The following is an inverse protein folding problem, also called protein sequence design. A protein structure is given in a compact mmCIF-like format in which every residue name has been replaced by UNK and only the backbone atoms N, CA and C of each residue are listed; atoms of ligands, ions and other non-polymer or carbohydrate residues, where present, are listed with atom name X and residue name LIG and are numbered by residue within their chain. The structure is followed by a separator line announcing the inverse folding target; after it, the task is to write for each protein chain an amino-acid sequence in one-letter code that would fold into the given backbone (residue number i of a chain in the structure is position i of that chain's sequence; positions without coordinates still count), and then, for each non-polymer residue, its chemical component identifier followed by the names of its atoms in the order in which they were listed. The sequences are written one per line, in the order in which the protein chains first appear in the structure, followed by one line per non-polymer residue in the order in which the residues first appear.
data_IF_914912587580
#
_entry.id   IF_914912587580
#
_cell.length_a   1.000
_cell.length_b   1.000
_cell.length_c   1.000
_cell.angle_alpha   90.00
_cell.angle_beta   90.00
_cell.angle_gamma   90.00
#
_symmetry.space_group_name_H-M   'P 1'
#
loop_
_entity.id
_entity.type
_entity.pdbx_description
1 polymer ?
#
# COMPACT_ATOMS: atom_id res chain seq x y z
N UNK A 1 5.58 1.50 -33.72
CA UNK A 1 6.10 2.54 -32.88
C UNK A 1 5.12 1.96 -31.38
N UNK A 2 5.01 1.06 -31.12
CA UNK A 2 3.62 0.66 -29.82
C UNK A 2 4.04 -0.40 -29.66
N UNK A 3 5.21 -1.16 -30.12
CA UNK A 3 5.37 -2.95 -30.28
C UNK A 3 5.78 -3.31 -28.71
N UNK A 4 6.71 -2.16 -28.04
CA UNK A 4 6.72 -2.71 -26.23
C UNK A 4 5.90 -2.66 -25.49
N UNK A 5 4.77 -1.52 -25.67
CA UNK A 5 3.46 -1.54 -24.85
C UNK A 5 2.74 -2.92 -25.03
N UNK A 6 2.63 -2.98 -26.14
CA UNK A 6 1.81 -4.29 -26.34
C UNK A 6 2.41 -5.85 -25.88
N UNK A 7 3.79 -5.72 -26.00
CA UNK A 7 4.61 -7.15 -25.57
C UNK A 7 4.35 -7.36 -24.31
N UNK A 8 4.32 -6.03 -23.70
CA UNK A 8 4.46 -6.03 -21.71
C UNK A 8 3.11 -6.21 -21.36
N UNK A 9 2.15 -5.48 -22.43
CA UNK A 9 0.42 -6.06 -22.31
C UNK A 9 0.48 -7.58 -22.44
N UNK A 10 1.32 -8.26 -23.11
CA UNK A 10 0.47 -10.06 -23.29
C UNK A 10 1.35 -10.80 -21.76
N UNK A 11 0.60 -10.99 -21.43
CA UNK A 11 0.46 -11.97 -20.02
C UNK A 11 1.76 -13.30 -19.83
N UNK A 12 2.30 -13.74 -20.88
CA UNK A 12 3.17 -14.84 -21.28
C UNK A 12 4.78 -13.38 -21.11
N UNK A 13 4.59 -12.77 -21.61
CA UNK A 13 6.05 -11.94 -21.71
C UNK A 13 6.31 -11.33 -20.42
N UNK A 14 5.26 -10.86 -19.44
CA UNK A 14 4.98 -10.21 -18.85
C UNK A 14 5.35 -11.12 -17.48
N UNK A 15 5.05 -12.16 -17.28
CA UNK A 15 5.46 -13.05 -16.32
C UNK A 15 6.76 -13.82 -16.51
N UNK A 16 7.28 -13.77 -17.50
CA UNK A 16 8.76 -14.57 -17.80
C UNK A 16 9.66 -13.30 -17.60
N UNK A 17 9.41 -12.05 -17.69
CA UNK A 17 10.00 -10.86 -17.31
C UNK A 17 10.24 -10.80 -15.55
N UNK A 18 8.64 -10.74 -15.17
CA UNK A 18 8.74 -10.29 -13.73
C UNK A 18 8.85 -11.29 -12.83
N UNK A 19 8.97 -12.67 -13.46
CA UNK A 19 9.21 -13.96 -12.73
C UNK A 19 11.06 -13.96 -12.77
N UNK A 20 12.03 -13.33 -13.53
CA UNK A 20 13.26 -13.19 -13.35
C UNK A 20 13.33 -12.21 -12.48
N UNK A 21 12.96 -11.13 -12.04
CA UNK A 21 13.50 -10.06 -11.35
C UNK A 21 12.60 -10.33 -9.62
N UNK A 22 11.65 -10.50 -9.36
CA UNK A 22 10.96 -11.18 -8.50
C UNK A 22 11.71 -11.53 -7.74
N UNK A 23 12.40 -12.95 -7.34
CA UNK A 23 12.88 -13.03 -6.25
C UNK A 23 14.35 -11.91 -5.92
N UNK A 24 15.02 -11.54 -6.59
CA UNK A 24 15.44 -10.06 -6.51
C UNK A 24 15.44 -9.22 -5.71
N UNK A 25 14.08 -8.52 -6.53
CA UNK A 25 13.54 -7.60 -5.95
C UNK A 25 13.02 -8.29 -4.19
N UNK A 26 12.18 -9.35 -3.90
CA UNK A 26 11.82 -9.94 -2.63
C UNK A 26 12.68 -9.66 -1.57
N UNK A 27 13.66 -10.36 -2.44
CA UNK A 27 15.29 -10.41 -1.46
C UNK A 27 15.71 -8.98 -0.75
N UNK A 28 15.67 -8.23 -1.70
CA UNK A 28 16.25 -6.47 -1.20
C UNK A 28 15.18 -5.82 -0.52
N UNK A 29 13.54 -6.35 -0.88
CA UNK A 29 12.74 -6.02 0.39
C UNK A 29 12.79 -6.36 1.76
N UNK A 30 12.55 -7.81 1.56
CA UNK A 30 12.83 -8.12 3.23
C UNK A 30 13.89 -7.76 3.68
N UNK A 31 15.20 -7.66 3.07
CA UNK A 31 16.35 -6.68 3.78
C UNK A 31 16.28 -5.58 4.02
N UNK A 32 15.90 -4.55 3.05
CA UNK A 32 15.67 -3.23 3.48
C UNK A 32 14.79 -3.15 4.83
N UNK A 33 13.55 -3.90 4.76
CA UNK A 33 12.44 -4.03 5.70
C UNK A 33 12.86 -4.19 6.88
N UNK A 34 13.43 -5.34 7.45
CA UNK A 34 14.31 -6.29 8.37
C UNK A 34 14.90 -4.83 8.92
N UNK A 35 16.23 -4.89 8.15
CA UNK A 35 16.82 -3.27 8.44
C UNK A 35 16.15 -2.35 8.68
N UNK A 36 15.20 -1.46 7.90
CA UNK A 36 14.27 -0.66 8.40
C UNK A 36 13.61 -0.92 9.86
N UNK A 37 13.04 -1.80 10.02
CA UNK A 37 12.25 -2.46 11.32
C UNK A 37 13.48 -1.97 12.22
N UNK A 38 14.30 -2.84 12.54
CA UNK A 38 15.48 -2.95 13.20
C UNK A 38 15.58 -1.61 13.64
N UNK A 39 16.01 -0.74 13.01
CA UNK A 39 16.22 0.70 13.30
C UNK A 39 15.73 1.77 13.51
N UNK A 40 14.10 1.08 13.14
CA UNK A 40 13.22 2.48 13.74
C UNK A 40 12.76 2.19 15.25
N UNK A 41 12.70 0.77 15.00
CA UNK A 41 11.88 0.17 16.53
C UNK A 41 13.07 0.21 18.13
N UNK A 42 14.14 -0.06 17.35
CA UNK A 42 15.37 -0.75 18.51
C UNK A 42 16.24 0.46 19.01
N UNK A 43 16.47 1.11 17.63
CA UNK A 43 18.26 1.80 17.72
C UNK A 43 17.53 3.24 17.72
N UNK A 44 16.48 3.38 17.24
CA UNK A 44 16.22 4.88 17.24
C UNK A 44 15.81 5.62 18.72
N UNK A 45 16.59 6.66 18.75
CA UNK A 45 16.30 7.41 19.72
C UNK A 45 14.70 7.57 20.80
N UNK A 46 14.52 7.36 21.60
CA UNK A 46 13.16 8.25 22.40
C UNK A 46 13.20 9.45 22.12
N UNK A 47 12.01 9.80 21.58
CA UNK A 47 11.65 11.14 21.83
C UNK A 47 11.43 11.92 22.88
N UNK A 48 11.92 12.76 23.09
CA UNK A 48 11.70 13.79 24.45
C UNK A 48 10.32 14.20 24.93
N UNK A 49 9.22 14.31 23.88
CA UNK A 49 8.03 14.91 24.17
C UNK A 49 6.87 13.40 24.38
N UNK A 50 7.09 12.40 23.20
CA UNK A 50 6.39 11.05 22.92
C UNK A 50 6.76 9.75 23.53
N UNK A 51 8.08 9.78 24.16
CA UNK A 51 8.66 8.52 24.55
C UNK A 51 9.12 7.66 23.43
N UNK A 52 8.73 6.42 23.84
CA UNK A 52 9.23 5.21 22.96
C UNK A 52 8.31 4.92 21.87
N UNK A 53 6.65 5.69 22.52
CA UNK A 53 5.30 5.40 21.34
C UNK A 53 5.87 5.90 19.78
N UNK A 54 6.75 7.48 20.24
CA UNK A 54 6.95 7.93 18.80
C UNK A 54 7.72 6.80 18.04
N UNK A 55 8.37 5.78 18.09
CA UNK A 55 8.73 4.77 17.32
C UNK A 55 7.87 4.23 16.58
N UNK A 56 6.42 4.20 16.80
CA UNK A 56 5.75 3.62 15.68
C UNK A 56 5.20 4.52 14.42
N UNK A 57 5.97 5.72 14.89
CA UNK A 57 6.26 6.57 12.87
C UNK A 57 6.39 5.62 12.34
N UNK A 58 7.55 4.73 12.44
CA UNK A 58 8.66 4.45 11.38
C UNK A 58 7.68 3.02 10.54
N UNK A 59 6.30 2.95 11.49
CA UNK A 59 5.65 1.75 10.43
C UNK A 59 4.44 2.41 9.87
N UNK A 60 3.86 3.57 10.58
CA UNK A 60 2.51 4.12 10.13
C UNK A 60 2.41 5.53 9.28
N UNK A 61 3.70 5.85 9.08
CA UNK A 61 3.91 7.00 8.02
C UNK A 61 4.23 6.23 6.74
N UNK A 62 5.11 5.50 6.59
CA UNK A 62 5.38 4.28 5.12
C UNK A 62 4.10 3.88 5.51
N UNK A 63 3.38 3.30 6.03
CA UNK A 63 2.05 2.65 5.45
C UNK A 63 1.16 3.42 5.06
N UNK A 64 0.72 4.99 5.58
CA UNK A 64 -0.13 5.85 4.94
C UNK A 64 0.15 6.30 3.71
N UNK A 65 1.67 6.19 3.48
CA UNK A 65 2.18 7.01 2.18
C UNK A 65 2.12 5.53 1.10
N UNK A 66 2.00 4.63 1.41
CA UNK A 66 2.04 3.22 0.35
C UNK A 66 0.75 3.01 0.10
N UNK A 67 -0.37 3.38 1.52
CA UNK A 67 -1.98 3.12 0.77
C UNK A 67 -2.31 4.34 -0.10
N UNK A 68 -2.04 4.88 0.24
CA UNK A 68 -2.22 7.03 -1.15
C UNK A 68 -1.34 5.90 -2.01
N UNK A 69 -0.21 5.81 -2.51
CA UNK A 69 0.46 5.56 -3.54
C UNK A 69 0.19 4.32 -4.93
N UNK A 70 -0.37 3.58 -3.76
CA UNK A 70 -1.21 2.28 -4.54
C UNK A 70 -2.83 2.43 -5.06
N UNK A 71 -3.62 3.36 -4.00
CA UNK A 71 -4.41 4.18 -4.89
C UNK A 71 -4.13 4.79 -6.08
N UNK A 72 -3.24 5.61 -6.23
CA UNK A 72 -3.14 6.25 -7.59
C UNK A 72 -2.70 5.31 -8.46
N UNK A 73 -2.04 4.28 -8.00
CA UNK A 73 -1.81 3.12 -9.21
C UNK A 73 -2.98 2.50 -9.42
N UNK A 74 -3.43 2.36 -8.99
CA UNK A 74 -4.70 1.94 -8.82
C UNK A 74 -5.87 2.04 -9.67
N UNK A 75 -5.94 3.52 -9.46
CA UNK A 75 -6.64 4.60 -10.53
C UNK A 75 -5.46 4.46 -11.91
N UNK A 76 -4.51 4.57 -11.91
CA UNK A 76 -3.70 5.11 -13.09
C UNK A 76 -3.84 3.57 -13.90
N UNK A 77 -4.17 2.44 -13.51
CA UNK A 77 -3.90 0.95 -13.71
C UNK A 77 -5.83 0.58 -14.48
N UNK A 78 -6.53 1.17 -13.53
CA UNK A 78 -7.87 1.11 -14.12
C UNK A 78 -8.10 2.25 -15.39
N UNK A 79 -7.71 3.35 -15.38
CA UNK A 79 -7.49 4.53 -16.77
C UNK A 79 -7.18 3.33 -17.52
N UNK A 80 -5.95 3.10 -17.58
CA UNK A 80 -5.45 1.39 -19.19
C UNK A 80 -5.97 0.67 -18.80
N UNK A 81 -6.75 -0.06 -18.13
CA UNK A 81 -7.73 -1.11 -18.48
C UNK A 81 -8.99 -0.39 -19.25
N UNK A 82 -9.45 0.64 -19.04
CA UNK A 82 -10.92 1.25 -19.48
C UNK A 82 -10.26 1.40 -20.64
N UNK A 83 -9.39 2.37 -21.14
CA UNK A 83 -8.98 3.15 -22.33
C UNK A 83 -8.29 1.65 -23.41
N UNK A 84 -7.12 1.08 -23.70
CA UNK A 84 -6.67 -0.11 -23.64
C UNK A 84 -6.91 -1.69 -23.54
N UNK A 85 -8.03 -1.86 -22.73
CA UNK A 85 -8.30 -2.73 -22.45
C UNK A 85 -7.63 -4.43 -22.29
N UNK A 86 -6.19 -3.60 -21.59
CA UNK A 86 -5.60 -4.98 -21.11
C UNK A 86 -5.84 -5.45 -20.12
N UNK A 87 -5.64 -7.44 -20.57
CA UNK A 87 -5.69 -7.80 -19.27
C UNK A 87 -4.54 -7.65 -17.92
N UNK A 88 -3.40 -7.44 -17.94
CA UNK A 88 -2.46 -6.52 -17.35
C UNK A 88 -3.26 -5.98 -16.79
N UNK A 89 -3.58 -4.80 -17.05
CA UNK A 89 -3.78 -3.38 -16.26
C UNK A 89 -5.24 -4.35 -15.18
N UNK A 90 -5.56 -4.92 -15.59
CA UNK A 90 -7.00 -5.40 -14.61
C UNK A 90 -6.63 -6.20 -13.80
N UNK A 91 -5.44 -7.48 -14.32
CA UNK A 91 -5.04 -7.79 -12.80
C UNK A 91 -4.11 -6.92 -11.54
N UNK A 92 -3.78 -5.96 -12.12
CA UNK A 92 -2.58 -4.83 -11.53
C UNK A 92 -3.85 -3.89 -10.62
N UNK A 93 -5.14 -3.86 -11.44
CA UNK A 93 -6.38 -3.12 -10.59
C UNK A 93 -6.56 -4.20 -9.30
N UNK A 94 -6.72 -5.50 -9.29
CA UNK A 94 -6.95 -6.43 -8.41
C UNK A 94 -6.34 -6.29 -7.28
N UNK A 95 -4.87 -6.83 -7.57
CA UNK A 95 -3.98 -6.95 -6.78
C UNK A 95 -3.55 -5.73 -5.78
N UNK A 96 -3.78 -4.38 -6.48
CA UNK A 96 -3.85 -3.10 -6.08
C UNK A 96 -4.51 -2.88 -4.65
N UNK A 97 -5.80 -3.16 -5.13
CA UNK A 97 -6.99 -3.46 -3.91
C UNK A 97 -6.80 -4.09 -2.86
N UNK A 98 -6.37 -5.16 -3.12
CA UNK A 98 -5.49 -6.08 -1.89
C UNK A 98 -4.58 -4.95 -1.04
N UNK A 99 -3.21 -4.81 -1.71
CA UNK A 99 -2.27 -4.82 -1.14
C UNK A 99 -2.45 -3.25 -0.43
N UNK A 100 -3.14 -2.52 -0.87
CA UNK A 100 -4.11 -1.02 -0.76
C UNK A 100 -4.77 -0.95 0.48
N UNK A 101 -5.66 -1.96 0.97
CA UNK A 101 -6.46 -1.93 1.74
C UNK A 101 -5.75 -2.48 3.04
N UNK A 102 -4.62 -3.10 2.72
CA UNK A 102 -3.59 -4.22 4.22
C UNK A 102 -2.76 -2.48 4.63
N UNK A 103 -2.47 -1.45 3.79
CA UNK A 103 -1.79 -0.43 4.18
C UNK A 103 -2.34 0.50 4.65
N UNK A 104 -3.63 0.62 3.62
CA UNK A 104 -4.23 1.34 4.82
C UNK A 104 -5.05 1.05 6.22
N UNK A 105 -5.16 -0.47 6.68
CA UNK A 105 -5.80 -0.80 7.82
C UNK A 105 -4.66 -0.78 8.70
N UNK A 106 -3.32 -1.27 8.36
CA UNK A 106 -2.16 -0.79 9.05
C UNK A 106 -1.71 0.92 9.48
N UNK A 107 -2.18 1.71 8.82
CA UNK A 107 -1.74 2.50 9.03
C UNK A 107 -3.25 3.79 10.06
N UNK A 108 -4.28 2.94 9.76
CA UNK A 108 -5.44 3.12 10.61
C UNK A 108 -5.25 2.36 12.08
N UNK A 109 -4.51 1.16 12.50
CA UNK A 109 -4.89 0.78 13.75
C UNK A 109 -3.28 1.43 14.15
N UNK A 110 -1.90 1.35 13.37
CA UNK A 110 -0.94 2.25 13.93
C UNK A 110 -0.93 3.39 14.60
N UNK A 111 -1.75 4.05 13.58
CA UNK A 111 -2.31 5.88 13.96
C UNK A 111 -3.34 5.83 15.39
N UNK A 112 -4.12 5.06 15.17
CA UNK A 112 -5.47 4.99 16.37
C UNK A 112 -4.09 4.68 17.83
N UNK A 113 -3.24 3.88 17.63
CA UNK A 113 -2.23 3.14 18.84
C UNK A 113 -1.42 4.47 19.16
N UNK A 114 -1.08 5.32 18.24
CA UNK A 114 -0.16 6.53 18.56
C UNK A 114 -0.86 7.75 18.99
N UNK A 115 -2.42 7.80 18.46
CA UNK A 115 -3.42 9.06 18.60
C UNK A 115 -3.06 8.72 20.25
N UNK A 116 -3.87 7.71 21.02
CA UNK A 116 -4.27 7.07 22.26
C UNK A 116 -3.30 8.33 23.35
N UNK A 117 -1.73 7.87 23.39
CA UNK A 117 -1.03 8.22 24.09
C UNK A 117 -0.34 10.12 23.61
N UNK A 118 -0.47 10.58 22.28
CA UNK A 118 -0.40 11.81 21.85
C UNK A 118 -1.57 12.08 22.50
N UNK A 119 -2.68 12.28 22.25
CA UNK A 119 -3.91 13.24 22.13
C UNK A 119 -4.76 12.80 22.74
N UNK A 120 -5.07 11.82 23.87
CA UNK A 120 -5.65 11.10 24.87
C UNK A 120 -6.85 9.94 24.39
N UNK A 121 -7.28 10.40 22.73
CA UNK A 121 -7.86 9.62 22.35
C UNK A 121 -7.27 8.83 21.39
N UNK A 122 -8.47 7.44 21.01
CA UNK A 122 -8.03 7.06 19.99
C UNK A 122 -8.56 6.84 18.14
N UNK A 123 -9.10 7.55 18.03
CA UNK A 123 -10.11 8.54 16.97
C UNK A 123 -10.71 9.77 17.15
N UNK A 124 -10.42 10.36 16.22
CA UNK A 124 -11.36 11.78 15.65
C UNK A 124 -11.96 11.96 14.74
N UNK A 125 -12.91 12.86 14.04
CA UNK A 125 -13.25 12.77 12.90
C UNK A 125 -12.75 14.15 12.65
N UNK A 126 -11.57 14.20 12.60
CA UNK A 126 -11.05 14.99 11.35
C UNK A 126 -10.64 15.07 10.05
N UNK A 127 -10.40 15.52 9.19
CA UNK A 127 -10.24 15.25 7.54
C UNK A 127 -9.12 14.14 7.47
N UNK A 128 -8.41 14.24 8.10
CA UNK A 128 -7.13 12.73 7.62
C UNK A 128 -8.04 11.60 8.27
N UNK A 129 -8.29 11.49 9.86
CA UNK A 129 -8.60 10.05 10.23
C UNK A 129 -9.70 9.66 9.03
N UNK A 130 -10.62 10.44 8.82
CA UNK A 130 -11.85 10.08 7.79
C UNK A 130 -11.65 10.03 6.40
N UNK A 131 -10.70 10.65 5.78
CA UNK A 131 -10.50 10.10 4.42
C UNK A 131 -9.49 9.19 4.55
N UNK A 132 -8.67 8.45 5.49
CA UNK A 132 -8.04 7.56 5.14
C UNK A 132 -8.65 6.14 5.52
N UNK A 133 -9.88 6.36 6.34
CA UNK A 133 -11.16 5.19 6.30
C UNK A 133 -11.85 5.55 4.81
N UNK A 134 -11.90 6.15 4.71
CA UNK A 134 -12.71 6.36 3.18
C UNK A 134 -12.13 5.53 2.41
N UNK A 135 -10.30 5.64 2.24
CA UNK A 135 -10.10 5.06 1.17
C UNK A 135 -9.79 3.23 1.50
N UNK A 136 -9.89 3.04 2.99
CA UNK A 136 -10.00 2.07 3.19
C UNK A 136 -11.32 0.99 2.70
N UNK A 137 -12.82 2.21 2.72
CA UNK A 137 -13.71 1.52 2.31
C UNK A 137 -13.72 1.48 0.80
N UNK A 138 -13.31 2.24 -0.07
CA UNK A 138 -12.81 2.08 -1.49
C UNK A 138 -12.26 1.26 -1.96
N UNK A 139 -10.99 0.53 -1.03
CA UNK A 139 -10.39 -0.76 -1.59
C UNK A 139 -11.40 -1.84 -1.17
N UNK A 140 -11.86 -1.92 -0.51
CA UNK A 140 -13.28 -3.02 -0.18
C UNK A 140 -14.28 -3.14 -0.55
N UNK A 141 -14.67 -1.86 -1.61
CA UNK A 141 -15.37 -1.73 -2.77
C UNK A 141 -14.67 -2.34 -3.88
N UNK A 142 -13.89 -1.95 -4.30
CA UNK A 142 -13.19 -2.71 -5.34
C UNK A 142 -13.30 -4.49 -5.25
N UNK A 143 -12.73 -4.31 -4.24
CA UNK A 143 -12.43 -6.07 -3.89
C UNK A 143 -13.96 -7.13 -3.97
N UNK A 144 -14.92 -5.87 -3.56
CA UNK A 144 -16.27 -6.64 -3.34
C UNK A 144 -16.60 -6.87 -4.79
N UNK A 145 -16.48 -5.91 -6.11
CA UNK A 145 -16.79 -5.81 -7.34
C UNK A 145 -16.43 -7.26 -7.96
N UNK A 146 -15.19 -7.51 -7.56
CA UNK A 146 -14.14 -8.31 -8.14
C UNK A 146 -14.72 -9.62 -7.80
N UNK A 147 -14.98 -9.70 -6.19
CA UNK A 147 -15.27 -10.95 -5.97
C UNK A 147 -16.69 -11.56 -5.97
N UNK A 148 -17.47 -10.30 -6.68
CA UNK A 148 -18.65 -10.53 -6.82
C UNK A 148 -19.37 -11.51 -8.53
N UNK A 149 -18.19 -11.06 -9.62
CA UNK A 149 -17.75 -11.30 -10.63
C UNK A 149 -17.60 -12.26 -11.32
N UNK A 150 -16.51 -12.83 -10.09
CA UNK A 150 -15.43 -14.32 -10.43
C UNK A 150 -16.69 -15.32 -10.08
#
# INVERSE_FOLDING_TARGET
MWAWFHKLSSPKYYYEWSGKWLPWLGGLTIILFVIGLYWGLLVAPTDYQQGESYRIIFIHVPAAWMSMFVYMVMAGAGFVALVWKTKISEIVVSECAVIGAVFTAIALVTGMLWGKPTWGTYWTWDARLTSELILLFLYFGVIAIYSSIE
#
